data_IF_082161411302
#
_entry.id   IF_082161411302
#
_cell.length_a   1.000
_cell.length_b   1.000
_cell.length_c   1.000
_cell.angle_alpha   90.00
_cell.angle_beta   90.00
_cell.angle_gamma   90.00
#
_symmetry.space_group_name_H-M   'P 1'
#
loop_
_entity.id
_entity.type
_entity.pdbx_description
1 polymer ?
#
# COMPACT_ATOMS: atom_id res chain seq x y z
N UNK A 1 16.91 -10.24 6.38
CA UNK A 1 16.20 -9.17 6.02
C UNK A 1 17.43 -7.82 6.14
N UNK A 2 16.90 -7.14 4.91
CA UNK A 2 17.86 -6.11 4.55
C UNK A 2 16.82 -4.58 3.58
N UNK A 3 17.06 -3.42 4.12
CA UNK A 3 16.14 -2.57 4.19
C UNK A 3 17.42 -2.14 2.68
N UNK A 4 16.48 -1.34 1.93
CA UNK A 4 17.45 -0.96 0.71
C UNK A 4 16.82 0.72 0.24
N UNK A 5 17.53 1.60 0.24
CA UNK A 5 17.01 3.02 0.35
C UNK A 5 17.44 3.69 -1.15
N UNK A 6 16.59 4.18 -1.69
CA UNK A 6 16.87 4.74 -3.28
C UNK A 6 16.45 6.25 -2.99
N UNK A 7 17.13 7.03 -4.34
CA UNK A 7 16.76 8.25 -3.96
C UNK A 7 15.34 8.01 -5.58
N UNK A 8 14.38 8.78 -5.53
CA UNK A 8 13.65 9.14 -6.55
C UNK A 8 12.75 7.65 -7.05
N UNK A 9 13.63 7.00 -7.58
CA UNK A 9 12.60 5.64 -8.55
C UNK A 9 13.50 4.32 -7.92
N UNK A 10 13.00 3.25 -8.39
CA UNK A 10 13.66 2.11 -8.27
C UNK A 10 14.53 1.64 -9.03
N UNK A 11 16.07 1.12 -9.07
CA UNK A 11 17.07 0.66 -10.04
C UNK A 11 16.55 0.04 -11.01
N UNK A 12 16.95 0.09 -12.38
CA UNK A 12 16.71 -0.31 -13.57
C UNK A 12 17.11 -1.77 -13.17
N UNK A 13 16.16 -2.59 -13.96
CA UNK A 13 15.96 -4.10 -13.68
C UNK A 13 15.94 -4.93 -12.62
N UNK A 14 15.04 -4.08 -11.02
CA UNK A 14 15.21 -4.59 -10.22
C UNK A 14 13.73 -5.34 -10.37
N UNK A 15 13.70 -6.52 -10.21
CA UNK A 15 12.67 -7.57 -10.28
C UNK A 15 12.36 -7.71 -8.82
N UNK A 16 10.83 -7.91 -8.35
CA UNK A 16 10.25 -8.06 -7.12
C UNK A 16 9.54 -9.17 -7.19
N UNK A 17 9.42 -9.72 -8.44
CA UNK A 17 8.41 -11.20 -8.22
C UNK A 17 6.68 -10.81 -9.16
N UNK A 18 5.99 -11.60 -9.19
CA UNK A 18 4.76 -11.77 -9.71
C UNK A 18 3.37 -10.93 -8.76
N UNK A 19 4.15 -10.50 -7.11
CA UNK A 19 3.27 -10.12 -6.16
C UNK A 19 4.36 -9.08 -5.33
N UNK A 20 3.92 -7.92 -5.36
CA UNK A 20 4.48 -7.03 -4.50
C UNK A 20 3.99 -6.19 -3.79
N UNK A 21 4.06 -6.32 -2.37
CA UNK A 21 3.78 -5.42 -1.02
C UNK A 21 4.39 -3.67 -1.40
N UNK A 22 3.14 -3.11 -1.52
CA UNK A 22 3.48 -1.49 -1.21
C UNK A 22 2.79 -0.91 -0.50
N UNK A 23 3.22 0.00 0.01
CA UNK A 23 2.85 1.07 1.03
C UNK A 23 3.36 2.36 0.76
N UNK A 24 2.85 3.58 1.15
CA UNK A 24 3.42 5.17 0.64
C UNK A 24 4.06 5.73 2.27
N UNK A 25 4.65 6.79 2.38
CA UNK A 25 4.35 7.52 3.43
C UNK A 25 4.24 9.31 2.82
N UNK A 26 3.35 9.98 3.27
CA UNK A 26 3.18 11.15 2.79
C UNK A 26 3.22 12.45 3.64
N UNK A 27 3.27 13.50 3.75
CA UNK A 27 3.46 15.31 4.55
C UNK A 27 1.68 14.91 5.70
N UNK A 28 1.23 14.35 5.02
CA UNK A 28 -0.23 14.42 5.70
C UNK A 28 -0.99 13.43 4.76
N UNK A 29 -2.34 13.51 5.06
CA UNK A 29 -3.44 12.42 4.91
C UNK A 29 -4.25 13.14 3.33
N UNK A 30 -4.17 14.68 3.40
CA UNK A 30 -4.59 15.19 1.93
C UNK A 30 -3.87 15.11 0.85
N UNK A 31 -4.39 14.10 -0.33
CA UNK A 31 -3.21 14.06 -1.37
C UNK A 31 -3.14 15.31 -2.22
N UNK A 32 -3.65 16.02 -2.37
CA UNK A 32 -3.40 16.84 -3.28
C UNK A 32 -2.65 18.15 -2.05
N UNK A 33 -2.48 18.31 -1.02
CA UNK A 33 -1.89 18.90 -0.12
C UNK A 33 -0.58 18.83 0.29
N UNK A 34 -0.48 17.30 0.44
CA UNK A 34 0.68 16.56 1.27
C UNK A 34 1.09 15.58 0.22
N UNK A 35 2.00 16.25 0.15
CA UNK A 35 2.99 14.82 -1.46
C UNK A 35 3.49 14.21 -0.64
N UNK A 36 3.64 12.74 -1.43
CA UNK A 36 4.83 11.84 -1.39
C UNK A 36 5.85 12.22 -1.14
N UNK A 37 6.44 11.15 -0.48
CA UNK A 37 7.87 11.24 0.39
C UNK A 37 8.62 9.68 -0.07
N UNK A 38 7.93 8.80 0.83
CA UNK A 38 8.81 7.16 0.43
C UNK A 38 7.46 6.98 -0.36
N UNK A 39 7.80 5.86 -0.84
CA UNK A 39 7.40 4.54 -1.74
C UNK A 39 8.07 3.18 -1.13
N UNK A 40 7.42 2.29 -0.21
CA UNK A 40 8.01 0.84 -0.13
C UNK A 40 7.41 0.01 -0.50
N UNK A 41 8.41 -1.18 -1.02
CA UNK A 41 8.25 -2.42 -1.84
C UNK A 41 8.94 -3.25 -1.00
N UNK A 42 8.22 -4.95 -1.06
CA UNK A 42 8.62 -5.71 -1.16
C UNK A 42 8.31 -7.15 -1.72
N UNK A 43 9.25 -8.04 -2.43
CA UNK A 43 8.83 -9.23 -2.92
C UNK A 43 8.18 -10.32 -2.22
N UNK A 44 8.23 -10.02 -1.11
CA UNK A 44 8.00 -11.44 -0.28
C UNK A 44 8.96 -12.07 1.12
N UNK A 45 10.43 -11.58 0.05
CA UNK A 45 11.83 -12.46 0.07
C UNK A 45 12.14 -12.06 1.52
N UNK A 46 11.58 -11.40 2.25
CA UNK A 46 12.20 -10.81 3.70
C UNK A 46 12.98 -10.02 3.49
N UNK A 47 12.88 -9.46 2.29
CA UNK A 47 14.03 -7.48 2.30
C UNK A 47 12.55 -6.36 1.69
N UNK A 48 12.65 -5.52 1.87
CA UNK A 48 12.04 -4.02 1.93
C UNK A 48 13.12 -3.12 1.11
N UNK A 49 12.41 -2.17 0.08
CA UNK A 49 12.65 -1.42 -0.93
C UNK A 49 12.24 -0.67 -0.72
N UNK A 50 12.67 0.57 -0.50
CA UNK A 50 12.22 1.93 -0.20
C UNK A 50 13.12 3.12 -0.96
N UNK A 51 11.76 3.89 -1.47
CA UNK A 51 12.34 5.22 -2.27
C UNK A 51 11.78 6.03 -1.61
N UNK A 52 13.25 6.72 -1.38
CA UNK A 52 12.63 8.28 -0.58
C UNK A 52 12.17 9.50 -1.83
N UNK A 53 11.00 10.13 -1.96
CA UNK A 53 10.93 10.89 -3.23
C UNK A 53 11.32 12.43 -2.60
N UNK A 54 12.25 12.99 -3.71
CA UNK A 54 12.80 14.20 -3.10
C UNK A 54 11.57 15.44 -3.74
N UNK A 55 11.61 16.35 -2.70
CA UNK A 55 10.41 17.44 -3.05
C UNK A 55 10.69 18.25 -4.36
N UNK A 56 9.66 17.95 -5.03
CA UNK A 56 9.17 18.20 -6.58
C UNK A 56 9.39 17.39 -7.68
N UNK A 57 9.88 16.20 -7.18
CA UNK A 57 9.95 15.17 -7.79
C UNK A 57 8.67 14.74 -8.36
N UNK A 58 8.69 14.44 -9.67
CA UNK A 58 7.05 14.39 -10.76
C UNK A 58 7.70 13.25 -11.29
N UNK A 59 8.60 12.44 -11.58
CA UNK A 59 8.81 11.34 -12.23
C UNK A 59 9.43 9.93 -11.65
N UNK A 60 8.49 8.66 -11.58
CA UNK A 60 9.69 7.65 -11.21
C UNK A 60 9.21 6.53 -12.47
N UNK A 61 9.91 6.50 -13.10
CA UNK A 61 9.94 5.71 -14.44
C UNK A 61 9.45 3.81 -14.13
N UNK A 62 10.65 3.61 -13.05
CA UNK A 62 10.56 2.24 -12.82
C UNK A 62 9.62 1.72 -11.84
N UNK A 63 9.26 2.27 -11.05
CA UNK A 63 8.45 2.05 -10.39
C UNK A 63 6.97 2.33 -10.83
N UNK A 64 7.00 3.45 -11.75
CA UNK A 64 5.52 3.48 -12.95
C UNK A 64 5.59 2.33 -13.80
N UNK A 65 6.35 1.78 -14.19
CA UNK A 65 6.31 0.77 -15.00
C UNK A 65 5.98 -0.58 -14.31
N UNK A 66 6.38 -0.79 -12.94
CA UNK A 66 5.69 -1.90 -11.83
C UNK A 66 4.86 -1.57 -11.25
N UNK A 67 3.82 -0.15 -10.93
CA UNK A 67 2.60 -0.07 -11.07
C UNK A 67 1.31 -0.76 -12.05
N UNK A 68 2.14 -0.34 -13.12
CA UNK A 68 0.77 -0.19 -14.82
C UNK A 68 0.90 -1.66 -14.76
N UNK A 69 1.81 -2.47 -14.30
CA UNK A 69 2.29 -4.01 -15.27
C UNK A 69 1.25 -5.01 -14.85
N UNK A 70 0.26 -5.57 -15.60
CA UNK A 70 -1.04 -6.05 -15.57
C UNK A 70 -0.62 -7.43 -15.13
N UNK A 71 1.01 -8.03 -14.96
CA UNK A 71 1.47 -8.73 -14.62
C UNK A 71 2.00 -9.36 -13.53
N UNK A 72 2.02 -8.10 -12.53
CA UNK A 72 2.15 -7.83 -11.44
C UNK A 72 1.23 -7.44 -10.51
N UNK A 73 0.45 -7.89 -9.24
CA UNK A 73 -0.26 -7.78 -8.51
C UNK A 73 0.49 -6.96 -6.88
N UNK A 74 -0.11 -5.64 -7.36
CA UNK A 74 0.26 -5.27 -6.08
C UNK A 74 -0.56 -5.05 -4.78
N UNK A 75 -0.03 -5.51 -3.79
CA UNK A 75 -0.72 -5.73 -2.38
C UNK A 75 -0.19 -4.71 -1.61
N UNK A 76 -1.30 -3.94 -1.13
CA UNK A 76 -1.86 -3.09 -0.37
C UNK A 76 -2.38 -3.57 1.49
N UNK A 77 -2.22 -2.61 2.25
CA UNK A 77 -2.84 -2.34 3.31
C UNK A 77 -3.82 -1.07 3.53
N UNK A 78 -5.01 -0.50 3.21
CA UNK A 78 -5.88 0.37 2.69
C UNK A 78 -5.73 1.33 1.42
N UNK A 79 -4.89 0.32 0.59
CA UNK A 79 -4.42 0.72 -0.85
C UNK A 79 -5.19 1.90 -1.61
N UNK A 80 -6.35 2.56 -0.50
CA UNK A 80 -7.06 3.44 -1.41
C UNK A 80 -6.04 4.74 -1.45
N UNK A 81 -5.90 5.29 -0.18
CA UNK A 81 -5.00 6.40 0.05
C UNK A 81 -3.31 6.24 -0.50
N UNK A 82 -3.01 5.04 -0.73
CA UNK A 82 -1.67 4.74 -1.41
C UNK A 82 -1.94 4.99 -2.81
N UNK A 83 -2.73 4.68 -3.64
CA UNK A 83 -2.75 4.68 -5.07
C UNK A 83 -3.41 5.63 -5.40
N UNK A 84 -4.00 6.53 -4.18
CA UNK A 84 -4.78 8.26 -4.81
C UNK A 84 -3.45 9.02 -4.75
N UNK A 85 -2.02 8.68 -3.31
CA UNK A 85 -1.41 9.45 -3.18
C UNK A 85 0.10 8.71 -4.60
N UNK A 86 -0.14 7.88 -5.18
CA UNK A 86 1.17 7.83 -6.11
C UNK A 86 0.46 8.40 -7.69
N UNK A 87 -0.85 7.89 -7.57
CA UNK A 87 -1.34 8.69 -9.13
C UNK A 87 -1.47 10.52 -9.26
N UNK A 88 -1.61 10.53 -7.75
CA UNK A 88 -1.75 12.14 -7.99
C UNK A 88 0.13 12.82 -8.04
N UNK A 89 0.80 12.14 -7.61
CA UNK A 89 2.21 12.51 -7.21
C UNK A 89 3.03 11.99 -9.26
N UNK A 90 2.66 10.94 -9.55
CA UNK A 90 3.51 10.38 -10.80
C UNK A 90 2.28 10.34 -12.05
N UNK A 91 1.30 10.23 -11.84
CA UNK A 91 -0.13 9.58 -12.73
C UNK A 91 -0.42 8.18 -13.11
N UNK A 92 0.51 7.68 -12.38
CA UNK A 92 0.33 5.99 -12.38
C UNK A 92 -0.50 5.18 -11.78
N UNK A 93 -1.36 4.72 -12.33
CA UNK A 93 -2.47 3.69 -11.96
C UNK A 93 -1.97 2.39 -11.75
N UNK A 94 -1.79 2.20 -9.97
CA UNK A 94 -1.70 0.52 -10.12
C UNK A 94 -2.73 -0.66 -10.03
N UNK A 95 -2.69 -1.32 -11.28
CA UNK A 95 -3.46 -2.19 -11.26
C UNK A 95 -2.36 -3.22 -11.67
N UNK A 96 -3.54 -4.84 -11.94
CA UNK A 96 -4.48 -5.32 -10.61
C UNK A 96 -3.68 -5.28 -9.55
N UNK A 97 -4.88 -4.67 -8.22
CA UNK A 97 -4.51 -5.01 -6.83
C UNK A 97 -5.32 -5.88 -6.44
N UNK A 98 -4.55 -5.89 -4.75
CA UNK A 98 -5.27 -6.73 -3.58
C UNK A 98 -5.32 -5.53 -2.31
N UNK A 99 -5.80 -5.56 -1.70
CA UNK A 99 -6.02 -5.14 -0.77
C UNK A 99 -6.49 -5.43 0.92
N UNK A 100 -5.77 -5.98 1.73
CA UNK A 100 -5.60 -6.63 2.71
C UNK A 100 -6.48 -6.22 3.94
N UNK A 101 -7.24 -5.00 4.06
CA UNK A 101 -7.94 -4.18 4.70
C UNK A 101 -9.13 -4.40 4.30
N UNK A 102 -9.79 -4.40 2.81
CA UNK A 102 -10.67 -4.99 2.52
C UNK A 102 -11.17 -6.44 2.30
N UNK A 103 -9.90 -7.20 2.43
CA UNK A 103 -10.65 -8.61 2.45
C UNK A 103 -10.60 -9.22 4.20
N UNK A 104 -10.05 -7.74 5.02
CA UNK A 104 -10.28 -8.28 6.32
C UNK A 104 -11.52 -7.72 6.85
N UNK A 105 -12.00 -6.93 6.06
CA UNK A 105 -13.86 -6.12 5.95
C UNK A 105 -14.38 -7.04 5.82
N UNK A 106 -14.45 -8.24 4.93
CA UNK A 106 -15.06 -8.61 4.21
C UNK A 106 -15.47 -10.01 4.76
N UNK A 107 -14.22 -10.28 5.86
CA UNK A 107 -14.71 -12.00 6.58
C UNK A 107 -14.53 -11.91 7.85
N UNK A 108 -13.78 -10.47 8.70
CA UNK A 108 -13.94 -10.62 9.61
C UNK A 108 -15.14 -9.29 10.65
N UNK A 109 -16.60 -9.65 10.12
CA UNK A 109 -17.36 -8.87 10.68
C UNK A 109 -17.76 -9.03 11.52
N UNK A 110 -17.04 -9.25 12.66
CA UNK A 110 -17.60 -9.71 13.82
C UNK A 110 -16.87 -8.67 14.77
N UNK A 111 -15.69 -7.53 14.60
CA UNK A 111 -14.68 -6.72 14.64
C UNK A 111 -14.84 -5.38 14.09
N UNK A 112 -14.06 -4.22 14.28
CA UNK A 112 -14.08 -3.08 13.67
C UNK A 112 -12.19 -3.26 13.40
N UNK A 113 -11.81 -3.91 13.81
CA UNK A 113 -10.31 -3.90 14.34
C UNK A 113 -9.59 -4.60 13.12
N UNK A 114 -9.28 -3.68 11.79
CA UNK A 114 -8.67 -3.70 10.69
C UNK A 114 -7.53 -3.16 10.30
N UNK A 115 -6.97 -2.45 10.91
CA UNK A 115 -5.60 -2.13 11.23
C UNK A 115 -4.54 -2.82 10.93
N UNK A 116 -3.13 -2.63 10.29
CA UNK A 116 -2.07 -3.98 9.69
C UNK A 116 -1.82 -4.06 11.53
N UNK A 117 -1.00 -3.59 12.35
CA UNK A 117 -0.39 -4.13 13.32
C UNK A 117 -1.40 -5.42 14.04
N UNK A 118 -2.84 -4.73 14.08
CA UNK A 118 -3.86 -5.81 14.94
C UNK A 118 -4.03 -7.21 14.17
N UNK A 119 -4.31 -7.09 13.02
CA UNK A 119 -4.21 -8.07 11.77
C UNK A 119 -3.26 -9.02 11.92
N UNK A 120 -1.88 -8.42 12.11
CA UNK A 120 -0.96 -8.98 12.16
C UNK A 120 -0.51 -9.56 13.16
N UNK A 121 -1.07 -9.09 14.30
CA UNK A 121 -0.68 -9.90 15.76
C UNK A 121 -1.89 -11.21 15.54
N UNK A 122 -3.32 -10.76 15.68
CA UNK A 122 -4.00 -11.50 15.73
C UNK A 122 -4.14 -12.60 14.70
N UNK A 123 -3.55 -12.44 13.38
CA UNK A 123 -3.69 -13.70 12.44
C UNK A 123 -2.39 -13.70 12.63
N UNK A 124 -1.40 -13.58 12.86
CA UNK A 124 0.33 -14.23 11.99
C UNK A 124 0.74 -14.06 13.41
N UNK A 125 0.52 -13.88 14.56
CA UNK A 125 1.30 -13.02 16.35
C UNK A 125 2.67 -12.36 16.11
N UNK A 126 2.48 -11.67 15.00
CA UNK A 126 3.70 -10.53 14.68
C UNK A 126 3.13 -9.40 15.09
N UNK A 127 4.35 -8.87 15.97
CA UNK A 127 4.09 -7.17 16.57
C UNK A 127 4.80 -6.35 15.42
N UNK A 128 4.24 -5.21 15.15
CA UNK A 128 4.71 -4.42 14.51
C UNK A 128 4.79 -2.99 15.47
N UNK A 129 5.89 -2.18 15.42
CA UNK A 129 5.70 -0.58 15.59
C UNK A 129 4.80 0.48 15.55
N UNK A 130 4.65 1.04 16.00
CA UNK A 130 3.65 2.33 15.21
C UNK A 130 4.33 3.72 15.54
N UNK A 131 5.73 3.56 16.39
CA UNK A 131 6.22 5.12 16.89
C UNK A 131 6.49 5.72 15.75
N UNK A 132 6.90 5.78 14.51
CA UNK A 132 7.24 6.43 13.53
C UNK A 132 6.05 6.93 12.14
N UNK A 133 4.57 6.47 12.68
CA UNK A 133 3.68 6.80 11.71
C UNK A 133 3.32 7.78 11.69
N UNK A 134 4.11 9.58 12.83
CA UNK A 134 3.88 10.81 12.63
C UNK A 134 4.69 11.66 12.10
N UNK A 135 6.06 10.64 11.93
CA UNK A 135 7.26 11.43 11.74
C UNK A 135 7.41 12.41 10.78
N UNK A 136 8.30 13.09 10.58
CA UNK A 136 8.95 13.97 9.45
C UNK A 136 9.30 13.18 8.11
N UNK A 137 8.39 12.69 7.59
CA UNK A 137 8.70 11.72 5.86
C UNK A 137 9.27 12.84 5.26
N UNK A 138 9.22 14.39 5.55
CA UNK A 138 9.60 15.31 4.55
C UNK A 138 10.78 15.54 4.54
N UNK A 139 12.06 15.09 5.34
CA UNK A 139 12.90 15.71 5.86
C UNK A 139 14.30 14.77 4.91
N UNK A 140 15.48 15.16 4.47
CA UNK A 140 15.97 15.17 3.73
C UNK A 140 16.87 13.88 3.73
N UNK A 141 16.96 13.34 5.13
CA UNK A 141 17.40 12.25 5.30
C UNK A 141 16.54 11.42 6.29
N UNK A 142 15.98 9.84 5.97
CA UNK A 142 15.50 9.38 7.61
C UNK A 142 16.14 8.81 8.16
N UNK A 143 16.16 8.62 9.37
CA UNK A 143 16.28 8.28 10.46
C UNK A 143 16.29 6.45 10.17
N UNK A 144 17.06 5.77 10.40
CA UNK A 144 17.51 4.12 10.67
C UNK A 144 16.21 3.87 11.46
N UNK A 145 15.38 4.28 11.95
CA UNK A 145 13.95 4.12 12.94
C UNK A 145 12.71 4.51 12.05
N UNK A 146 12.87 5.20 10.94
CA UNK A 146 12.07 5.24 9.84
C UNK A 146 12.00 4.41 8.63
N UNK A 147 13.24 4.47 8.53
CA UNK A 147 13.82 2.78 7.29
C UNK A 147 12.97 1.64 7.60
N UNK A 148 13.16 1.20 9.10
CA UNK A 148 13.14 0.22 9.22
C UNK A 148 11.42 0.08 9.97
N UNK A 149 10.81 1.28 10.30
CA UNK A 149 9.18 1.44 10.17
C UNK A 149 8.42 1.22 8.67
N UNK A 150 8.76 2.18 8.25
CA UNK A 150 8.21 2.23 6.27
C UNK A 150 8.77 0.27 6.18
N UNK A 151 9.89 -0.47 6.17
CA UNK A 151 9.86 -1.72 6.34
C UNK A 151 9.03 -2.67 6.55
N UNK A 152 8.61 -2.66 7.84
CA UNK A 152 7.65 -3.21 9.21
C UNK A 152 6.28 -3.49 8.14
N UNK A 153 5.79 -2.17 7.23
CA UNK A 153 4.69 -1.97 6.75
C UNK A 153 4.49 -2.95 5.42
N UNK A 154 5.30 -3.30 4.63
CA UNK A 154 5.14 -4.43 3.63
C UNK A 154 5.66 -5.60 3.67
N UNK A 155 6.51 -5.87 4.66
CA UNK A 155 7.49 -6.98 4.80
C UNK A 155 6.22 -8.67 5.17
N UNK A 156 5.04 -8.31 5.60
CA UNK A 156 4.44 -9.30 6.06
C UNK A 156 2.85 -9.26 5.44
N UNK A 157 2.70 -8.19 4.55
CA UNK A 157 1.67 -8.34 3.58
C UNK A 157 1.78 -9.85 2.83
N UNK A 158 2.21 -10.28 2.23
CA UNK A 158 2.32 -11.75 1.57
C UNK A 158 1.56 -12.64 2.49
N UNK A 159 2.28 -13.10 3.36
CA UNK A 159 1.67 -13.62 4.79
C UNK A 159 0.41 -13.58 4.96
N UNK A 160 0.13 -12.11 5.08
CA UNK A 160 -1.06 -12.05 5.70
C UNK A 160 -2.03 -12.36 4.25
N UNK A 161 -1.68 -11.69 3.46
CA UNK A 161 -3.06 -12.06 2.55
C UNK A 161 -3.02 -13.64 1.81
N UNK A 162 -1.98 -14.56 2.25
CA UNK A 162 -2.34 -15.83 2.19
C UNK A 162 -3.54 -16.31 3.11
N UNK A 163 -2.92 -16.17 4.38
CA UNK A 163 -4.29 -16.17 5.27
C UNK A 163 -5.90 -15.69 5.65
N UNK A 164 -5.63 -14.71 4.82
CA UNK A 164 -6.91 -13.34 4.22
C UNK A 164 -7.74 -14.46 3.39
N UNK A 165 -6.94 -14.61 2.27
CA UNK A 165 -7.68 -15.48 1.00
C UNK A 165 -7.85 -16.85 1.37
N UNK A 166 -7.15 -18.15 2.59
CA UNK A 166 -7.84 -19.16 2.81
C UNK A 166 -9.22 -18.58 3.32
N UNK A 167 -9.54 -18.01 4.37
CA UNK A 167 -10.56 -17.29 5.20
C UNK A 167 -12.22 -16.79 3.68
N UNK A 168 -11.44 -15.84 2.72
CA UNK A 168 -11.92 -15.33 1.75
C UNK A 168 -13.00 -16.70 1.08
N UNK A 169 -11.99 -18.10 0.20
CA UNK A 169 -12.49 -18.87 0.34
C UNK A 169 -13.63 -19.96 1.28
N UNK A 170 -12.96 -19.71 2.14
CA UNK A 170 -13.89 -21.09 3.17
C UNK A 170 -15.17 -20.29 3.22
N UNK A 171 -15.32 -18.68 3.29
CA UNK A 171 -16.82 -18.10 3.60
C UNK A 171 -17.22 -17.35 1.67
N UNK A 172 -16.96 -18.30 0.88
CA UNK A 172 -17.26 -18.10 -0.79
C UNK A 172 -17.57 -16.72 -0.58
N UNK A 173 -16.65 -15.73 -0.55
CA UNK A 173 -16.08 -14.14 -0.64
C UNK A 173 -15.45 -13.69 -1.48
N UNK A 174 -14.81 -14.36 -2.31
CA UNK A 174 -13.26 -14.17 -3.26
C UNK A 174 -13.97 -13.48 -4.06
N UNK A 175 -15.25 -13.84 -5.05
CA UNK A 175 -15.63 -13.31 -6.17
C UNK A 175 -15.99 -11.75 -5.95
N UNK A 176 -16.25 -11.35 -4.77
CA UNK A 176 -17.13 -10.01 -3.77
C UNK A 176 -15.77 -9.22 -3.85
N UNK A 177 -14.87 -9.92 -2.49
CA UNK A 177 -13.49 -9.40 -2.72
C UNK A 177 -12.94 -8.70 -4.28
N UNK A 178 -12.85 -9.82 -5.31
CA UNK A 178 -12.12 -9.46 -6.57
C UNK A 178 -12.38 -8.15 -6.73
N UNK A 179 -14.45 -8.05 -6.95
CA UNK A 179 -14.96 -6.78 -7.85
C UNK A 179 -14.64 -5.55 -6.98
N UNK A 180 -14.16 -5.70 -5.27
CA UNK A 180 -13.90 -4.40 -4.43
C UNK A 180 -12.81 -3.67 -4.69
N UNK A 181 -11.64 -5.41 -5.44
CA UNK A 181 -9.86 -4.92 -5.51
C UNK A 181 -10.13 -4.37 -6.87
N UNK A 182 -11.30 -4.87 -8.01
CA UNK A 182 -11.04 -4.23 -9.62
C UNK A 182 -11.69 -2.55 -9.69
N UNK A 183 -12.51 -2.53 -8.80
CA UNK A 183 -12.87 -1.13 -8.05
C UNK A 183 -11.72 0.16 -7.26
N UNK A 184 -11.00 -0.37 -6.78
CA UNK A 184 -10.07 0.20 -5.77
C UNK A 184 -9.22 1.68 -6.40
N UNK A 185 -8.92 0.91 -7.53
CA UNK A 185 -8.04 2.49 -8.70
C UNK A 185 -8.77 3.77 -9.13
N UNK A 186 -10.06 2.84 -9.43
CA UNK A 186 -10.85 3.78 -9.00
C UNK A 186 -11.89 4.99 -8.28
N UNK A 187 -11.95 3.22 -7.10
CA UNK A 187 -12.25 4.62 -6.09
C UNK A 187 -11.02 5.48 -5.35
N UNK A 188 -10.12 5.14 -5.57
CA UNK A 188 -8.82 6.28 -5.37
C UNK A 188 -8.67 7.68 -5.99
N UNK A 189 -9.12 7.51 -7.90
CA UNK A 189 -9.41 8.60 -8.38
C UNK A 189 -10.38 9.31 -8.22
N UNK A 190 -11.62 8.78 -7.58
CA UNK A 190 -12.62 9.14 -7.13
C UNK A 190 -12.15 10.18 -6.01
N UNK A 191 -11.65 10.11 -5.04
CA UNK A 191 -10.61 10.82 -3.75
C UNK A 191 -10.25 12.48 -4.60
N UNK A 192 -9.64 11.99 -5.34
CA UNK A 192 -8.43 13.01 -6.66
C UNK A 192 -9.92 13.80 -7.21
N UNK A 193 -10.41 13.52 -7.83
CA UNK A 193 -11.39 14.27 -8.44
C UNK A 193 -12.61 14.91 -7.46
N UNK A 194 -12.93 14.50 -6.13
CA UNK A 194 -13.61 15.52 -5.75
C UNK A 194 -15.11 14.71 -4.63
N UNK A 195 -14.91 13.29 -4.80
CA UNK A 195 -15.73 12.48 -3.56
C UNK A 195 -14.79 11.69 -2.94
N UNK A 196 -14.27 12.24 -1.82
CA UNK A 196 -12.79 11.91 -0.94
C UNK A 196 -13.76 10.90 -0.12
N UNK A 197 -14.90 12.23 0.60
CA UNK A 197 -16.43 11.70 1.83
C UNK A 197 -17.41 11.15 1.56
N UNK A 198 -17.32 10.73 0.07
CA UNK A 198 -19.13 10.48 -0.60
C UNK A 198 -18.73 9.00 -0.67
N UNK A 199 -20.09 8.32 -0.53
CA UNK A 199 -20.31 7.10 -1.30
C UNK A 199 -21.01 7.17 -2.31
N UNK A 200 -20.51 7.50 -3.48
CA UNK A 200 -21.63 7.60 -4.59
C UNK A 200 -22.64 6.63 -5.33
N UNK A 201 -22.19 5.29 -4.11
CA UNK A 201 -23.88 4.50 -4.09
C UNK A 201 -24.52 4.86 -3.31
N UNK A 202 -24.67 5.67 -1.99
CA UNK A 202 -25.43 5.96 -0.79
C UNK A 202 -27.06 6.51 -1.85
N UNK A 203 -27.94 6.16 -0.80
CA UNK A 203 -29.05 7.46 -1.33
C UNK A 203 -29.05 8.24 -0.60
N UNK A 204 -29.38 9.49 -1.36
CA UNK A 204 -29.08 10.64 -0.22
C UNK A 204 -30.67 11.09 0.28
#
# INVERSE_FOLDING_TARGET
MTNFLYQNDLPDGLDLGPVVAIDCETMGLNPHRDRLCVVQLSGGDGNAHLIQIARGQNTAPNLCALLENPHVLKLFHFGRFDIAAMMNAFGAVAAPVYCTKIASRLIRTFTDRHGLAKLLQELLDIDISKQQQSSDWGAETLTEAQVEYAASDVLYLHRLRDELNQRLVREGRMEVAQACFDFLPTRALLDLIGWPEIDIFAHA
#
